data_IF_099490487302
#
_entry.id   IF_099490487302
#
_cell.length_a   1.000
_cell.length_b   1.000
_cell.length_c   1.000
_cell.angle_alpha   90.00
_cell.angle_beta   90.00
_cell.angle_gamma   90.00
#
_symmetry.space_group_name_H-M   'P 1'
#
loop_
_entity.id
_entity.type
_entity.pdbx_description
1 polymer ?
#
# COMPACT_ATOMS: atom_id res chain seq x y z
N UNK A 1 -19.26 -11.47 12.46
CA UNK A 1 -18.79 -12.55 11.68
C UNK A 1 -17.81 -11.55 11.08
N UNK A 2 -16.63 -11.20 11.10
CA UNK A 2 -15.99 -10.74 10.22
C UNK A 2 -15.35 -11.85 9.12
N UNK A 3 -15.54 -11.42 8.05
CA UNK A 3 -15.24 -12.55 6.53
C UNK A 3 -13.51 -12.07 6.91
N UNK A 4 -12.67 -12.83 7.36
CA UNK A 4 -10.86 -12.07 6.59
C UNK A 4 -10.71 -12.95 5.22
N UNK A 5 -10.41 -12.49 4.38
CA UNK A 5 -10.09 -12.88 2.85
C UNK A 5 -9.10 -12.23 2.55
N UNK A 6 -7.59 -12.74 2.85
CA UNK A 6 -6.25 -12.38 2.53
C UNK A 6 -6.35 -13.18 1.37
N UNK A 7 -5.87 -12.18 0.07
CA UNK A 7 -5.63 -12.48 -1.06
C UNK A 7 -4.16 -12.14 -1.18
N UNK A 8 -3.14 -12.84 -1.14
CA UNK A 8 -1.89 -13.03 -1.41
C UNK A 8 -1.12 -12.16 -2.75
N UNK A 9 -0.49 -11.04 -2.06
CA UNK A 9 0.25 -10.66 -3.19
C UNK A 9 1.48 -10.23 -3.05
N UNK A 10 2.42 -11.23 -3.36
CA UNK A 10 3.84 -11.41 -3.41
C UNK A 10 4.47 -10.33 -4.35
N UNK A 11 4.59 -9.32 -3.76
CA UNK A 11 5.90 -8.19 -4.38
C UNK A 11 6.98 -8.72 -4.76
N UNK A 12 7.03 -8.75 -5.86
CA UNK A 12 8.69 -9.81 -6.26
C UNK A 12 9.83 -9.10 -5.64
N UNK A 13 10.52 -9.23 -4.67
CA UNK A 13 11.35 -8.07 -4.30
C UNK A 13 12.00 -7.31 -5.14
N UNK A 14 12.26 -7.75 -6.05
CA UNK A 14 12.91 -6.92 -7.38
C UNK A 14 12.23 -5.71 -7.94
N UNK A 15 10.69 -5.55 -8.14
CA UNK A 15 9.78 -4.44 -8.31
C UNK A 15 9.37 -3.78 -6.57
N UNK A 16 9.70 -4.43 -6.16
CA UNK A 16 9.42 -3.44 -4.75
C UNK A 16 10.71 -2.10 -4.60
N UNK A 17 12.12 -2.77 -4.56
CA UNK A 17 13.08 -2.02 -4.38
C UNK A 17 13.47 -0.76 -5.46
N UNK A 18 12.57 -0.88 -6.28
CA UNK A 18 12.37 0.31 -7.41
C UNK A 18 11.95 1.19 -7.39
N UNK A 19 10.42 0.73 -6.64
CA UNK A 19 9.46 1.82 -5.96
C UNK A 19 10.56 2.63 -4.92
N UNK A 20 10.80 1.87 -3.74
CA UNK A 20 11.24 2.25 -2.91
C UNK A 20 12.21 3.32 -2.84
N UNK A 21 13.50 2.87 -3.57
CA UNK A 21 14.53 3.81 -4.20
C UNK A 21 13.76 5.10 -4.87
N UNK A 22 12.40 4.98 -5.84
CA UNK A 22 11.68 6.23 -6.13
C UNK A 22 11.65 6.99 -5.32
N UNK A 23 10.73 6.53 -4.09
CA UNK A 23 9.99 7.37 -3.51
C UNK A 23 10.80 7.98 -2.19
N UNK A 24 11.64 6.93 -1.80
CA UNK A 24 12.54 7.57 -0.78
C UNK A 24 13.97 8.69 -1.49
N UNK A 25 13.59 9.02 -2.52
CA UNK A 25 14.42 10.03 -3.00
C UNK A 25 13.94 11.34 -3.08
N UNK A 26 12.33 11.32 -2.10
CA UNK A 26 11.54 12.23 -2.22
C UNK A 26 11.14 12.44 -0.89
N UNK A 27 11.79 13.33 0.36
CA UNK A 27 11.48 13.89 1.02
C UNK A 27 10.25 14.20 1.26
N UNK A 28 9.25 14.55 0.49
CA UNK A 28 8.16 15.60 0.77
C UNK A 28 6.80 14.01 0.76
N UNK A 29 7.45 12.43 0.83
CA UNK A 29 6.35 11.65 0.26
C UNK A 29 6.62 11.17 1.85
N UNK A 30 5.73 10.43 2.72
CA UNK A 30 5.59 9.49 3.51
C UNK A 30 4.67 8.03 2.94
N UNK A 31 5.23 7.20 3.60
CA UNK A 31 4.97 5.87 3.27
C UNK A 31 4.55 5.15 4.27
N UNK A 32 3.71 4.38 4.12
CA UNK A 32 2.69 3.25 4.22
C UNK A 32 2.64 2.01 4.63
N UNK A 33 3.69 1.37 4.75
CA UNK A 33 3.46 -0.84 3.83
C UNK A 33 2.27 -1.47 4.62
N UNK A 34 1.24 -1.50 3.85
CA UNK A 34 0.33 -2.24 4.90
C UNK A 34 0.42 -4.19 4.57
N UNK A 35 1.38 -4.37 5.99
CA UNK A 35 1.47 -5.88 6.16
C UNK A 35 0.14 -6.37 6.54
N UNK A 36 0.15 -7.89 6.13
CA UNK A 36 -1.11 -8.61 6.24
C UNK A 36 -1.58 -8.43 8.19
N UNK A 37 0.02 -8.60 9.02
CA UNK A 37 0.00 -8.60 10.07
C UNK A 37 0.01 -6.75 11.51
N UNK A 38 0.45 -6.49 10.44
CA UNK A 38 0.83 -5.04 10.64
C UNK A 38 0.78 -3.74 9.77
N UNK A 39 0.51 -2.56 9.73
CA UNK A 39 0.67 -1.50 8.79
C UNK A 39 2.68 -0.86 9.11
N UNK A 40 3.41 -0.49 8.57
CA UNK A 40 4.93 0.13 8.68
C UNK A 40 5.53 1.09 8.18
N UNK A 41 5.50 1.93 8.57
CA UNK A 41 5.86 3.80 8.21
C UNK A 41 7.55 3.63 9.44
N UNK A 42 8.12 4.97 8.67
CA UNK A 42 8.98 4.94 9.23
C UNK A 42 9.64 5.86 9.81
N UNK A 43 10.26 5.53 11.25
CA UNK A 43 10.44 6.79 12.30
C UNK A 43 10.86 7.75 12.20
N UNK A 44 11.35 8.01 10.70
CA UNK A 44 12.28 9.53 10.55
C UNK A 44 11.31 10.49 10.30
N UNK A 45 9.82 10.14 10.03
CA UNK A 45 8.70 11.06 9.30
C UNK A 45 8.34 11.85 10.34
N UNK A 46 7.59 13.17 10.08
CA UNK A 46 6.72 14.06 10.94
C UNK A 46 6.02 13.34 11.58
N UNK A 47 6.01 13.22 13.41
CA UNK A 47 5.28 13.00 14.03
C UNK A 47 3.92 13.11 14.52
N UNK A 48 3.63 14.17 13.13
CA UNK A 48 2.09 14.61 13.10
C UNK A 48 1.34 13.59 12.35
N UNK A 49 1.71 13.05 10.86
CA UNK A 49 2.54 12.14 10.35
C UNK A 49 1.94 10.62 11.24
N UNK A 50 2.62 10.25 11.84
CA UNK A 50 2.18 9.30 12.80
C UNK A 50 1.16 9.13 13.54
N UNK A 51 0.58 10.24 14.43
CA UNK A 51 -0.36 10.52 14.88
C UNK A 51 -1.89 10.10 13.96
N UNK A 52 -1.81 11.22 12.74
CA UNK A 52 -3.28 10.38 11.84
C UNK A 52 -2.78 8.75 11.67
N UNK A 53 -1.78 8.16 11.29
CA UNK A 53 -1.76 6.86 10.80
C UNK A 53 -2.14 6.14 12.10
N UNK A 54 -1.87 6.58 12.97
CA UNK A 54 -2.45 5.73 14.07
C UNK A 54 -4.09 5.91 14.66
N UNK A 55 -4.37 6.76 13.97
CA UNK A 55 -6.26 6.76 13.76
C UNK A 55 -6.80 5.77 12.97
N UNK A 56 -5.63 6.26 11.75
CA UNK A 56 -6.44 5.15 10.17
C UNK A 56 -5.83 3.25 10.62
N UNK A 57 -4.86 2.82 11.38
CA UNK A 57 -4.55 2.12 11.22
C UNK A 57 -4.44 1.64 12.57
N UNK A 58 -5.21 0.64 13.31
CA UNK A 58 -5.02 -0.65 14.18
C UNK A 58 -3.86 -0.87 14.84
N UNK A 59 -3.21 -1.38 13.59
CA UNK A 59 -1.96 -1.69 14.61
C UNK A 59 -0.55 -0.61 13.41
N UNK A 60 0.18 -0.33 13.95
CA UNK A 60 1.14 0.16 12.79
C UNK A 60 2.71 0.10 13.58
N UNK A 61 3.39 -0.03 13.04
CA UNK A 61 5.01 -0.57 13.63
C UNK A 61 5.65 0.78 12.83
N UNK A 62 6.50 1.49 14.28
CA UNK A 62 7.24 2.54 13.48
C UNK A 62 8.58 1.32 13.08
N UNK A 63 9.28 1.45 12.03
CA UNK A 63 10.62 0.85 11.48
C UNK A 63 11.87 1.94 11.30
N UNK A 64 13.01 1.28 11.29
CA UNK A 64 14.18 2.17 10.48
C UNK A 64 14.59 2.21 9.31
N UNK A 65 13.93 1.28 8.74
CA UNK A 65 13.72 1.10 6.84
C UNK A 65 13.04 0.17 7.01
N UNK A 66 12.78 -0.18 5.35
CA UNK A 66 11.37 -1.31 4.91
C UNK A 66 12.09 -2.34 4.50
N UNK A 67 13.65 -2.65 4.83
CA UNK A 67 14.77 -3.83 3.94
C UNK A 67 14.26 -5.51 5.12
N UNK A 68 13.72 -5.12 6.52
CA UNK A 68 13.85 -6.40 7.34
C UNK A 68 12.18 -6.40 7.77
N UNK A 69 11.19 -6.09 7.40
CA UNK A 69 9.89 -6.37 7.45
C UNK A 69 9.54 -7.84 6.92
N UNK A 70 9.69 -8.63 7.80
CA UNK A 70 9.02 -10.28 7.70
C UNK A 70 7.71 -9.81 7.95
N UNK A 71 7.22 -9.51 7.05
CA UNK A 71 5.35 -9.53 6.61
C UNK A 71 5.01 -9.72 4.96
N UNK A 72 4.09 -10.07 4.52
CA UNK A 72 2.89 -9.89 3.69
C UNK A 72 2.73 -8.72 3.12
N UNK A 73 3.42 -7.64 2.36
CA UNK A 73 2.86 -6.58 2.23
C UNK A 73 1.84 -6.68 0.87
N UNK A 74 0.96 -6.12 1.00
CA UNK A 74 -0.41 -6.01 0.27
C UNK A 74 -0.76 -4.78 -0.56
N UNK A 75 -0.24 -3.52 0.09
CA UNK A 75 -0.94 -2.19 -0.52
C UNK A 75 0.32 -1.68 0.11
N UNK A 76 0.68 0.12 -0.70
CA UNK A 76 1.68 0.87 -0.02
C UNK A 76 0.40 2.34 -0.13
N UNK A 77 0.51 2.72 1.08
CA UNK A 77 -0.30 3.92 1.03
C UNK A 77 0.90 5.06 0.99
N UNK A 78 0.88 6.11 0.36
CA UNK A 78 1.62 7.22 -0.01
C UNK A 78 1.00 8.67 0.45
N UNK A 79 1.50 9.48 1.29
CA UNK A 79 0.93 10.29 1.49
C UNK A 79 1.65 11.59 1.45
N UNK A 80 0.57 12.47 0.48
CA UNK A 80 1.70 13.42 -0.46
C UNK A 80 0.47 14.71 -0.32
N UNK A 81 1.19 16.44 -0.67
CA UNK A 81 0.54 17.20 -0.59
C UNK A 81 -0.44 17.21 -1.62
N UNK A 82 -1.49 17.93 -1.13
CA UNK A 82 -2.99 17.99 -2.10
C UNK A 82 -2.38 18.25 -3.48
N UNK A 83 -1.36 19.43 -4.02
CA UNK A 83 -0.98 19.69 -4.64
C UNK A 83 -0.27 18.98 -6.07
N UNK A 84 0.30 18.25 -5.19
CA UNK A 84 1.10 17.42 -6.13
C UNK A 84 1.04 15.90 -6.55
N UNK A 85 -0.86 15.33 -5.53
CA UNK A 85 -1.20 14.40 -6.10
C UNK A 85 -1.02 14.08 -7.65
N UNK A 86 -1.72 15.00 -8.41
CA UNK A 86 -2.42 14.67 -9.98
C UNK A 86 -0.51 14.44 -10.34
N UNK A 87 0.38 15.47 -10.08
CA UNK A 87 1.62 15.34 -11.02
C UNK A 87 2.11 13.56 -10.18
N UNK A 88 2.12 13.31 -9.16
CA UNK A 88 2.75 11.90 -8.80
C UNK A 88 1.67 10.64 -9.55
N UNK A 89 0.66 10.75 -9.66
CA UNK A 89 0.13 9.84 -10.01
C UNK A 89 0.10 9.56 -11.64
N UNK A 90 0.23 10.66 -11.99
CA UNK A 90 0.86 10.57 -13.35
C UNK A 90 2.36 9.52 -13.81
N UNK A 91 3.12 10.13 -12.55
CA UNK A 91 4.62 9.70 -13.01
C UNK A 91 4.73 8.48 -12.10
N UNK A 92 3.81 7.88 -11.18
CA UNK A 92 3.66 6.59 -10.98
C UNK A 92 2.61 5.65 -12.04
N UNK A 93 2.42 6.23 -12.93
CA UNK A 93 1.29 5.45 -13.92
C UNK A 93 2.48 4.87 -15.04
N UNK A 94 3.40 6.45 -15.08
CA UNK A 94 4.12 5.79 -16.11
C UNK A 94 5.34 5.17 -15.85
N UNK A 95 5.99 5.16 -14.74
CA UNK A 95 7.05 4.34 -14.38
C UNK A 95 6.52 2.77 -14.20
N UNK A 96 5.49 3.10 -12.92
CA UNK A 96 4.88 1.84 -12.53
C UNK A 96 3.61 0.67 -13.01
N UNK A 97 2.99 1.71 -13.79
CA UNK A 97 1.48 1.48 -14.22
C UNK A 97 1.65 -0.41 -14.50
N UNK A 98 2.86 -0.87 -15.05
CA UNK A 98 2.58 -2.31 -15.68
C UNK A 98 3.09 -3.49 -14.32
N UNK A 99 3.01 -3.01 -12.84
CA UNK A 99 3.66 -3.67 -11.85
C UNK A 99 2.56 -3.26 -10.67
N UNK A 100 2.21 -1.63 -10.85
CA UNK A 100 1.38 -1.23 -9.35
C UNK A 100 0.21 -0.41 -10.27
N UNK A 101 -0.80 -0.32 -9.78
CA UNK A 101 -2.31 0.63 -10.11
C UNK A 101 -1.93 1.68 -8.79
N UNK A 102 -1.93 2.79 -9.39
CA UNK A 102 -2.23 4.07 -8.55
C UNK A 102 -3.43 4.34 -8.18
N UNK A 103 -3.95 4.26 -7.09
CA UNK A 103 -5.69 4.89 -7.00
C UNK A 103 -5.18 5.95 -5.97
N UNK A 104 -6.18 6.85 -6.27
CA UNK A 104 -6.43 8.29 -4.99
C UNK A 104 -7.56 7.84 -4.49
N UNK A 105 -7.47 8.13 -3.15
CA UNK A 105 -7.91 7.99 -2.01
C UNK A 105 -8.86 9.17 -1.32
N UNK A 106 -8.94 10.18 -2.16
CA UNK A 106 -8.69 11.47 -1.38
C UNK A 106 -8.25 11.88 -0.37
N UNK A 107 -7.94 13.08 -0.46
CA UNK A 107 -7.27 14.00 0.98
C UNK A 107 -5.68 13.26 0.85
N UNK A 108 -5.49 14.35 0.04
CA UNK A 108 -3.62 13.80 -0.26
C UNK A 108 -3.27 12.31 -0.32
N UNK A 109 -3.70 11.34 -0.99
CA UNK A 109 -3.68 9.97 -0.32
C UNK A 109 -3.64 8.97 -1.50
N UNK A 110 -2.30 8.60 -2.36
CA UNK A 110 -2.65 7.96 -3.13
C UNK A 110 -1.93 6.26 -2.51
N UNK A 111 -2.95 5.44 -2.93
CA UNK A 111 -3.15 3.78 -2.80
C UNK A 111 -2.24 2.95 -3.75
N UNK A 112 -0.92 2.79 -3.83
CA UNK A 112 -0.76 1.57 -4.81
C UNK A 112 -0.88 0.06 -4.63
N UNK A 113 -1.39 -0.33 -5.32
CA UNK A 113 -2.27 -1.87 -5.59
C UNK A 113 -1.53 -2.37 -6.58
N UNK A 114 -1.32 -3.93 -6.50
CA UNK A 114 -0.76 -4.70 -7.28
C UNK A 114 -2.11 -5.07 -8.17
N UNK A 115 -2.25 -4.77 -9.74
CA UNK A 115 -2.60 -5.39 -10.51
C UNK A 115 -3.11 -7.00 -10.32
N UNK A 116 -4.58 -6.84 -10.31
CA UNK A 116 -5.25 -8.06 -10.30
C UNK A 116 -5.51 -8.58 -8.81
N UNK A 117 -4.59 -7.89 -8.05
CA UNK A 117 -5.97 -8.02 -6.61
C UNK A 117 -6.89 -6.92 -6.62
N UNK A 118 -7.50 -7.08 -7.41
CA UNK A 118 -9.10 -6.44 -7.24
C UNK A 118 -10.03 -6.52 -6.21
N UNK A 119 -10.76 -5.86 -5.55
CA UNK A 119 -11.80 -6.58 -4.78
C UNK A 119 -12.44 -7.36 -5.99
N UNK A 120 -13.05 -6.92 -6.72
CA UNK A 120 -13.58 -8.06 -7.99
C UNK A 120 -13.20 -9.61 -8.30
N UNK A 121 -11.61 -9.57 -7.77
CA UNK A 121 -11.11 -10.89 -7.90
C UNK A 121 -11.27 -10.89 -6.76
N UNK A 122 -10.99 -10.83 -5.52
CA UNK A 122 -11.81 -11.40 -3.82
C UNK A 122 -13.12 -11.79 -3.92
N UNK A 123 -13.85 -10.85 -4.89
CA UNK A 123 -15.37 -11.59 -4.91
C UNK A 123 -15.20 -12.74 -5.26
N UNK A 124 -14.58 -12.86 -6.32
CA UNK A 124 -14.58 -14.10 -7.75
C UNK A 124 -14.14 -15.25 -6.49
N UNK A 125 -12.65 -15.30 -6.09
CA UNK A 125 -12.41 -16.10 -5.19
C UNK A 125 -13.76 -16.32 -4.18
N UNK A 126 -14.19 -15.53 -3.63
CA UNK A 126 -14.82 -15.74 -2.34
C UNK A 126 -15.99 -16.54 -2.81
N UNK A 127 -16.94 -16.57 -4.70
CA UNK A 127 -17.88 -17.07 -5.03
C UNK A 127 -17.16 -18.34 -5.71
N UNK A 128 -16.45 -18.48 -5.54
CA UNK A 128 -15.63 -20.25 -6.28
C UNK A 128 -15.24 -21.26 -4.63
N UNK A 129 -15.28 -20.21 -3.75
CA UNK A 129 -15.15 -20.79 -2.73
C UNK A 129 -16.76 -21.05 -2.03
N UNK A 130 -17.40 -20.37 -1.63
CA UNK A 130 -18.84 -20.60 -1.35
C UNK A 130 -19.67 -20.94 -2.65
N UNK A 131 -19.07 -21.41 -3.72
CA UNK A 131 -20.04 -21.71 -4.88
C UNK A 131 -20.29 -22.86 -4.96
N UNK A 132 -20.59 -23.81 -3.90
CA UNK A 132 -21.38 -25.26 -3.81
C UNK A 132 -22.10 -24.97 -2.81
N UNK A 133 -23.17 -23.94 -3.23
CA UNK A 133 -24.69 -24.60 -2.98
C UNK A 133 -25.51 -24.81 -3.98
N UNK A 134 -25.53 -25.95 -4.36
CA UNK A 134 -26.84 -25.73 -5.10
C UNK A 134 -27.88 -26.31 -4.51
#
# INVERSE_FOLDING_TARGET
MRAKMCITAQCRATTSSRLFDFLLTRPEIEIIACGKASAYTLKSYDPRFHQIAEHYYHRIELVDNFDNIDDTILKFALNIPDDKVPQMQATLDAKLGHLLTAVTTGHGSIDLIIPGVHKAHGLRLLQDRWGDCR
#
